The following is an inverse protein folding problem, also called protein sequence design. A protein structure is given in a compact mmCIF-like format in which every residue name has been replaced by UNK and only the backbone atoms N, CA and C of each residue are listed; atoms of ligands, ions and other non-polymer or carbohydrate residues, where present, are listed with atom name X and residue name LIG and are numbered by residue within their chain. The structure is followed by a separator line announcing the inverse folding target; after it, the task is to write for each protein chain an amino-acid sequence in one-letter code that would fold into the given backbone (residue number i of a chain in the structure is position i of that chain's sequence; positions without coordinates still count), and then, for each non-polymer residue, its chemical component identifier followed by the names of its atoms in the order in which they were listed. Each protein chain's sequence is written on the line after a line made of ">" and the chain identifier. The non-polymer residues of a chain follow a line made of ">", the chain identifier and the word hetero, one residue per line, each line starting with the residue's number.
data_IF_998660006262
#
_entry.id   IF_998660006262
#
_cell.length_a   1.000
_cell.length_b   1.000
_cell.length_c   1.000
_cell.angle_alpha   90.00
_cell.angle_beta   90.00
_cell.angle_gamma   90.00
#
_symmetry.space_group_name_H-M   'P 1'
#
loop_
_entity.id
_entity.type
_entity.pdbx_description
1 polymer ?
#
# COMPACT_ATOMS: atom_id res chain seq x y z
N UNK A 1 1.61 -2.56 -13.18
CA UNK A 1 1.46 -3.98 -13.17
C UNK A 1 1.24 -4.00 -14.40
N UNK A 2 0.88 -5.19 -15.22
CA UNK A 2 0.07 -5.22 -16.48
C UNK A 2 -1.51 -6.13 -16.10
N UNK A 3 -2.29 -5.66 -16.51
CA UNK A 3 -3.33 -6.14 -16.17
C UNK A 3 -3.56 -7.75 -16.83
N UNK A 4 -2.76 -7.63 -17.88
CA UNK A 4 -3.37 -8.77 -18.28
C UNK A 4 -3.04 -10.02 -17.73
N UNK A 5 -1.43 -10.33 -16.87
CA UNK A 5 -1.11 -11.16 -16.14
C UNK A 5 -1.94 -11.24 -14.21
N UNK A 6 -2.46 -10.53 -14.84
CA UNK A 6 -3.66 -10.36 -13.24
C UNK A 6 -4.73 -10.99 -13.67
N UNK A 7 -5.21 -10.92 -14.67
CA UNK A 7 -6.83 -11.65 -15.20
C UNK A 7 -6.85 -12.94 -15.33
N UNK A 8 -5.54 -13.27 -16.00
CA UNK A 8 -4.43 -14.34 -15.90
C UNK A 8 -4.54 -15.34 -14.38
N UNK A 9 -3.61 -14.80 -13.48
CA UNK A 9 -3.88 -14.94 -11.97
C UNK A 9 -5.22 -15.25 -11.36
N UNK A 10 -6.22 -14.23 -11.61
CA UNK A 10 -7.44 -14.58 -11.18
C UNK A 10 -7.97 -16.26 -11.49
N UNK A 11 -8.05 -15.98 -13.41
CA UNK A 11 -9.21 -17.23 -13.92
C UNK A 11 -7.91 -18.78 -13.62
N UNK A 12 -6.41 -18.28 -13.43
CA UNK A 12 -6.12 -19.65 -12.89
C UNK A 12 -6.59 -20.19 -11.03
N UNK A 13 -6.32 -19.27 -10.68
CA UNK A 13 -7.24 -19.22 -8.75
C UNK A 13 -8.84 -19.61 -8.76
N UNK A 14 -9.38 -19.46 -9.68
CA UNK A 14 -10.72 -19.38 -10.03
C UNK A 14 -10.79 -20.98 -10.55
N UNK A 15 -9.97 -21.60 -11.44
CA UNK A 15 -10.41 -22.74 -12.03
C UNK A 15 -9.73 -24.00 -10.91
N UNK A 16 -8.65 -23.73 -9.94
CA UNK A 16 -8.04 -23.79 -8.85
C UNK A 16 -9.16 -24.24 -7.93
N UNK A 17 -10.45 -23.47 -7.60
CA UNK A 17 -11.37 -23.90 -6.50
C UNK A 17 -13.14 -24.11 -6.81
N UNK A 18 -12.79 -24.31 -8.41
CA UNK A 18 -13.68 -25.61 -9.40
C UNK A 18 -14.35 -24.21 -9.90
N UNK A 19 -14.21 -22.68 -9.89
CA UNK A 19 -15.04 -21.89 -10.51
C UNK A 19 -15.03 -21.57 -11.97
N UNK A 20 -16.06 -21.07 -12.35
CA UNK A 20 -16.24 -20.71 -14.30
C UNK A 20 -15.43 -19.49 -13.94
N UNK A 21 -14.18 -19.03 -15.18
CA UNK A 21 -13.75 -17.94 -15.34
C UNK A 21 -14.30 -16.78 -15.62
N UNK A 22 -13.71 -15.88 -15.19
CA UNK A 22 -14.39 -14.68 -15.51
C UNK A 22 -15.09 -14.70 -17.10
N UNK A 23 -16.45 -14.09 -17.20
CA UNK A 23 -16.98 -14.14 -18.79
C UNK A 23 -16.48 -12.36 -19.25
N UNK A 24 -16.90 -11.85 -20.15
CA UNK A 24 -16.74 -10.90 -20.67
C UNK A 24 -16.99 -9.64 -20.64
N UNK A 25 -18.50 -9.64 -19.79
CA UNK A 25 -18.63 -8.65 -18.54
C UNK A 25 -18.01 -8.87 -17.59
N UNK A 26 -17.55 -9.46 -17.00
CA UNK A 26 -16.96 -9.42 -15.38
C UNK A 26 -15.28 -9.11 -16.06
N UNK A 27 -14.75 -9.56 -16.85
CA UNK A 27 -13.54 -8.89 -17.10
C UNK A 27 -13.64 -7.51 -17.90
N UNK A 28 -14.67 -7.17 -18.55
CA UNK A 28 -14.56 -6.03 -18.76
C UNK A 28 -14.99 -4.78 -17.69
N UNK A 29 -15.94 -5.16 -16.34
CA UNK A 29 -16.03 -4.83 -15.09
C UNK A 29 -14.77 -4.70 -14.25
N UNK A 30 -13.54 -5.72 -14.37
CA UNK A 30 -12.85 -5.73 -13.84
C UNK A 30 -11.53 -4.98 -14.14
N UNK A 31 -11.32 -4.62 -15.64
CA UNK A 31 -10.80 -4.12 -16.74
C UNK A 31 -10.73 -2.62 -16.03
N UNK A 32 -12.04 -2.28 -16.37
CA UNK A 32 -12.86 -0.83 -16.11
C UNK A 32 -12.73 -0.14 -14.77
N UNK A 33 -13.19 -1.13 -13.70
CA UNK A 33 -12.81 -0.73 -12.28
C UNK A 33 -10.79 -0.55 -11.97
N UNK A 34 -10.26 -1.18 -12.79
CA UNK A 34 -8.41 -1.28 -12.77
C UNK A 34 -8.11 -0.21 -12.89
N UNK A 35 -8.91 0.53 -14.43
CA UNK A 35 -8.79 2.08 -14.69
C UNK A 35 -9.21 2.96 -13.83
N UNK A 36 -9.70 2.89 -13.35
CA UNK A 36 -10.91 3.64 -12.54
C UNK A 36 -12.38 4.45 -13.00
N UNK A 37 -12.36 3.85 -13.87
CA UNK A 37 -14.14 3.83 -14.77
C UNK A 37 -15.01 3.60 -14.03
N UNK A 38 -16.16 4.21 -14.06
CA UNK A 38 -17.65 4.15 -13.55
C UNK A 38 -18.42 3.07 -13.83
N UNK A 39 -19.06 2.44 -13.50
CA UNK A 39 -19.74 1.77 -13.97
C UNK A 39 -20.98 1.78 -14.90
N UNK A 40 -21.36 3.06 -15.35
CA UNK A 40 -22.03 3.72 -16.12
C UNK A 40 -21.04 3.89 -17.28
N UNK A 41 -20.16 4.41 -17.60
CA UNK A 41 -18.75 4.56 -18.24
C UNK A 41 -18.57 3.01 -18.99
N UNK A 42 -18.21 2.24 -18.21
CA UNK A 42 -18.36 0.54 -18.56
C UNK A 42 -19.40 0.00 -19.18
N UNK A 43 -20.80 0.35 -18.67
CA UNK A 43 -21.74 0.12 -19.47
C UNK A 43 -22.27 0.58 -20.56
N UNK A 44 -21.54 2.20 -20.76
CA UNK A 44 -21.85 3.02 -22.33
C UNK A 44 -21.01 2.11 -23.08
N UNK A 45 -19.75 2.08 -22.74
CA UNK A 45 -18.39 1.24 -23.90
C UNK A 45 -18.69 -0.19 -23.79
N UNK A 46 -19.93 -1.07 -23.46
CA UNK A 46 -20.08 -2.44 -23.67
C UNK A 46 -21.75 -2.61 -23.97
N UNK A 47 -22.47 -1.46 -24.25
CA UNK A 47 -23.81 -1.51 -24.52
C UNK A 47 -25.05 -1.85 -23.69
N UNK A 48 -24.64 -1.80 -22.18
CA UNK A 48 -25.25 -2.26 -21.16
C UNK A 48 -25.90 -1.09 -20.50
N UNK A 49 -27.00 -1.29 -19.43
CA UNK A 49 -27.29 -0.65 -18.62
C UNK A 49 -26.54 -0.52 -17.34
N UNK A 50 -25.97 0.50 -16.80
CA UNK A 50 -25.29 0.99 -15.40
C UNK A 50 -26.03 -0.22 -14.52
N UNK A 51 -27.15 -0.46 -14.44
CA UNK A 51 -27.99 -0.99 -13.16
C UNK A 51 -27.91 -2.99 -13.78
N UNK A 52 -27.22 -2.96 -14.79
CA UNK A 52 -26.95 -4.74 -15.46
C UNK A 52 -25.53 -4.63 -14.84
N UNK A 53 -24.57 -3.52 -15.40
CA UNK A 53 -23.26 -3.24 -15.04
C UNK A 53 -22.93 -3.66 -13.43
N UNK A 54 -23.55 -3.26 -12.83
CA UNK A 54 -23.79 -3.24 -11.17
C UNK A 54 -24.31 -4.52 -10.39
N UNK A 55 -25.13 -4.91 -11.34
CA UNK A 55 -25.55 -6.31 -11.02
C UNK A 55 -24.49 -7.42 -11.25
N UNK A 56 -23.77 -7.86 -12.47
CA UNK A 56 -22.71 -8.42 -12.70
C UNK A 56 -21.47 -8.29 -11.79
N UNK A 57 -21.12 -6.68 -11.27
CA UNK A 57 -20.26 -6.11 -10.69
C UNK A 57 -20.46 -6.91 -9.35
N UNK A 58 -21.34 -6.69 -8.85
CA UNK A 58 -21.82 -7.70 -7.28
C UNK A 58 -21.83 -9.11 -7.40
N UNK A 59 -21.44 -9.78 -8.60
CA UNK A 59 -21.25 -10.96 -8.45
C UNK A 59 -19.62 -11.13 -8.85
N UNK A 60 -19.68 -10.31 -9.55
CA UNK A 60 -17.95 -10.56 -9.61
C UNK A 60 -17.52 -10.50 -8.10
N UNK A 61 -17.15 -9.16 -7.34
CA UNK A 61 -16.96 -8.68 -6.29
C UNK A 61 -16.61 -10.17 -5.29
N UNK A 62 -18.17 -10.82 -4.81
CA UNK A 62 -18.32 -11.78 -4.55
C UNK A 62 -17.66 -13.35 -4.63
N UNK A 63 -17.75 -13.59 -6.40
CA UNK A 63 -17.13 -14.51 -6.88
C UNK A 63 -15.66 -14.05 -6.36
N UNK A 64 -14.75 -13.07 -6.47
CA UNK A 64 -13.21 -12.88 -6.11
C UNK A 64 -13.35 -13.02 -4.64
N UNK A 65 -14.12 -12.37 -3.71
CA UNK A 65 -13.90 -12.75 -2.41
C UNK A 65 -14.03 -14.23 -1.90
N UNK A 66 -15.13 -14.93 -2.22
CA UNK A 66 -14.94 -16.54 -2.04
C UNK A 66 -14.38 -17.08 -2.31
N UNK A 67 -13.11 -16.73 -3.59
CA UNK A 67 -12.28 -17.61 -4.20
C UNK A 67 -10.91 -16.98 -3.74
N UNK A 68 -10.86 -16.18 -2.78
CA UNK A 68 -9.75 -15.73 -2.51
C UNK A 68 -9.49 -16.15 -1.15
N UNK A 69 -10.69 -15.69 -0.21
CA UNK A 69 -10.97 -16.36 1.17
C UNK A 69 -10.76 -14.46 1.66
N UNK A 70 -10.52 -13.38 1.02
CA UNK A 70 -10.77 -12.37 1.81
C UNK A 70 -12.34 -11.44 1.14
N UNK A 71 -12.68 -10.49 1.73
CA UNK A 71 -13.68 -9.69 1.42
C UNK A 71 -12.81 -8.88 0.28
N UNK A 72 -13.70 -8.59 -0.93
CA UNK A 72 -13.27 -7.66 -2.25
C UNK A 72 -14.03 -7.06 -2.48
N UNK A 73 -14.24 -5.89 -2.63
CA UNK A 73 -15.10 -4.83 -3.31
C UNK A 73 -14.18 -3.94 -4.32
N UNK A 74 -15.28 -3.55 -5.14
CA UNK A 74 -14.18 -2.22 -6.36
C UNK A 74 -13.48 -1.46 -6.16
N UNK A 75 -13.73 -0.93 -4.32
CA UNK A 75 -12.93 -0.18 -3.90
C UNK A 75 -11.56 -0.66 -3.27
N UNK A 76 -11.40 -1.84 -3.14
CA UNK A 76 -10.10 -2.40 -2.56
C UNK A 76 -9.59 -3.98 -3.37
N UNK A 77 -10.13 -4.00 -4.24
CA UNK A 77 -9.95 -5.36 -4.91
C UNK A 77 -8.35 -5.18 -5.09
N UNK A 78 -8.14 -3.80 -6.06
CA UNK A 78 -6.60 -3.66 -6.81
C UNK A 78 -5.62 -4.01 -5.50
N UNK A 79 -5.77 -3.27 -4.34
CA UNK A 79 -4.90 -3.42 -3.50
C UNK A 79 -4.99 -4.72 -2.62
N UNK A 80 -5.85 -5.75 -2.79
CA UNK A 80 -5.72 -6.91 -2.35
C UNK A 80 -5.13 -7.65 -3.52
N UNK A 81 -5.71 -7.89 -4.65
CA UNK A 81 -4.70 -8.31 -5.67
C UNK A 81 -3.52 -8.38 -5.66
N UNK A 82 -2.84 -7.04 -5.49
CA UNK A 82 -1.27 -6.27 -5.55
C UNK A 82 -0.79 -7.04 -4.44
N UNK A 83 -1.02 -6.94 -3.39
CA UNK A 83 -0.68 -7.95 -2.68
C UNK A 83 -0.36 -9.73 -2.39
N UNK A 84 -2.00 -10.14 -3.09
CA UNK A 84 -1.51 -11.44 -3.34
C UNK A 84 -0.68 -11.77 -4.12
N UNK A 85 -0.61 -11.41 -5.46
CA UNK A 85 0.59 -11.71 -6.34
C UNK A 85 2.46 -11.84 -5.51
N UNK A 86 2.29 -11.07 -4.46
CA UNK A 86 3.75 -10.68 -3.64
C UNK A 86 3.56 -12.19 -2.66
N UNK A 87 2.71 -12.54 -2.49
CA UNK A 87 2.24 -13.93 -1.57
C UNK A 87 2.67 -15.15 -2.45
N UNK A 88 1.85 -15.35 -4.01
CA UNK A 88 1.84 -16.29 -4.51
C UNK A 88 3.00 -16.37 -5.30
N UNK A 89 3.64 -15.74 -5.27
CA UNK A 89 5.39 -15.87 -6.38
C UNK A 89 6.17 -16.38 -5.80
N UNK A 90 6.27 -17.67 -6.71
CA UNK A 90 7.51 -18.78 -6.03
C UNK A 90 8.67 -18.45 -6.06
N UNK A 91 9.23 -17.16 -5.83
CA UNK A 91 10.71 -17.34 -5.25
C UNK A 91 10.47 -17.17 -4.03
N UNK A 92 10.48 -18.06 -3.44
CA UNK A 92 11.01 -18.93 -2.22
C UNK A 92 12.39 -18.11 -2.12
N UNK A 93 13.38 -17.52 -1.38
CA UNK A 93 14.52 -17.69 -0.49
C UNK A 93 14.69 -18.80 -0.50
N UNK A 94 15.26 -19.37 -1.03
CA UNK A 94 16.50 -20.65 -1.49
C UNK A 94 17.91 -20.10 -1.91
N UNK A 95 18.78 -19.15 -1.36
CA UNK A 95 19.99 -18.92 -1.51
C UNK A 95 20.76 -18.86 -0.07
N UNK A 96 21.20 -20.25 0.60
CA UNK A 96 22.02 -20.44 0.33
C UNK A 96 23.80 -19.80 -0.56
N UNK A 97 24.30 -18.96 0.07
CA UNK A 97 25.68 -19.38 -0.30
C UNK A 97 26.53 -17.61 -0.65
N UNK A 98 27.33 -17.21 -0.58
CA UNK A 98 29.06 -16.89 -1.23
C UNK A 98 28.96 -15.78 -1.89
N UNK A 99 29.44 -14.58 -1.74
CA UNK A 99 30.00 -13.62 -2.33
C UNK A 99 30.25 -13.61 -3.80
N UNK A 100 29.71 -12.34 -4.09
CA UNK A 100 30.50 -11.61 -5.46
C UNK A 100 29.30 -11.75 -6.49
N UNK A 101 28.18 -10.73 -6.61
CA UNK A 101 28.29 -10.22 -7.71
C UNK A 101 27.25 -9.15 -8.15
N UNK A 102 27.24 -8.01 -8.25
CA UNK A 102 26.17 -7.10 -8.88
C UNK A 102 25.40 -6.98 -10.08
N UNK A 103 23.72 -7.24 -9.88
CA UNK A 103 23.38 -5.84 -10.93
C UNK A 103 21.86 -6.25 -10.50
N UNK A 104 20.79 -4.91 -10.18
CA UNK A 104 20.15 -4.74 -11.87
C UNK A 104 19.91 -3.06 -11.56
N UNK A 105 20.45 -2.08 -12.19
CA UNK A 105 19.25 -1.37 -12.90
C UNK A 105 19.29 -1.10 -14.53
N UNK A 106 18.17 -1.17 -15.15
CA UNK A 106 18.19 -1.30 -16.54
C UNK A 106 17.51 0.68 -16.81
N UNK A 107 17.97 1.04 -17.63
CA UNK A 107 17.87 2.22 -18.48
C UNK A 107 18.58 1.49 -19.86
N UNK A 108 18.39 1.68 -20.83
CA UNK A 108 18.23 1.19 -22.19
C UNK A 108 19.63 1.95 -23.07
N UNK A 109 20.55 1.20 -23.74
CA UNK A 109 21.00 0.93 -24.49
C UNK A 109 22.38 2.11 -24.55
N UNK A 110 23.99 2.13 -24.82
CA UNK A 110 24.24 1.14 -25.97
C UNK A 110 25.86 1.87 -25.57
N UNK A 111 26.65 0.88 -26.31
CA UNK A 111 28.47 0.12 -25.62
C UNK A 111 29.04 1.42 -25.97
N UNK A 112 30.26 1.95 -25.59
CA UNK A 112 31.32 1.63 -26.12
C UNK A 112 32.35 1.12 -25.03
N UNK A 113 33.56 1.20 -25.28
CA UNK A 113 34.89 -0.09 -24.81
C UNK A 113 35.65 1.38 -23.67
N UNK A 114 36.46 0.45 -23.00
CA UNK A 114 37.18 0.42 -22.04
C UNK A 114 38.09 1.72 -21.40
N UNK A 115 38.46 1.35 -20.62
CA UNK A 115 39.70 2.61 -20.11
C UNK A 115 39.39 3.82 -19.39
N UNK A 116 38.92 4.23 -17.70
CA UNK A 116 39.85 4.44 -17.54
C UNK A 116 40.09 4.71 -15.98
N UNK A 117 40.97 4.82 -15.09
CA UNK A 117 41.05 4.16 -13.89
C UNK A 117 40.98 5.17 -12.53
N UNK A 118 39.91 4.41 -11.42
CA UNK A 118 39.94 5.08 -10.15
C UNK A 118 39.47 6.34 -10.07
N UNK A 119 38.48 6.78 -9.79
CA UNK A 119 38.05 7.90 -8.71
C UNK A 119 37.27 8.06 -7.68
N UNK A 120 37.55 7.07 -6.09
CA UNK A 120 36.80 7.17 -5.44
C UNK A 120 35.65 8.21 -5.52
N UNK A 121 34.27 8.31 -5.02
CA UNK A 121 33.69 8.82 -4.12
C UNK A 121 32.73 7.45 -3.59
N UNK A 122 32.90 7.81 -2.31
CA UNK A 122 32.28 7.34 -1.33
C UNK A 122 30.83 7.98 -1.57
N UNK A 123 29.90 7.38 -2.32
CA UNK A 123 28.41 7.72 -1.64
C UNK A 123 28.00 7.01 -0.94
N UNK A 124 27.85 7.26 0.21
CA UNK A 124 26.24 6.12 1.36
C UNK A 124 25.21 6.73 0.34
N UNK A 125 24.56 5.57 -0.38
CA UNK A 125 23.41 5.87 -0.66
C UNK A 125 22.52 5.78 0.28
N UNK A 126 22.19 6.93 0.61
CA UNK A 126 20.96 7.30 1.37
C UNK A 126 19.80 6.39 0.93
N UNK A 127 20.03 5.57 1.73
CA UNK A 127 18.43 4.45 0.88
C UNK A 127 17.27 4.64 1.45
N UNK A 128 16.27 5.29 0.65
CA UNK A 128 15.00 6.23 0.46
C UNK A 128 14.35 4.69 0.04
N UNK A 129 13.22 4.51 1.10
CA UNK A 129 11.83 3.60 1.72
C UNK A 129 10.77 4.10 1.70
N UNK A 130 10.09 3.80 0.42
CA UNK A 130 8.95 4.54 0.81
C UNK A 130 7.64 3.03 0.51
N UNK A 131 7.26 2.89 1.44
CA UNK A 131 6.21 1.83 1.64
C UNK A 131 4.37 2.16 1.23
N UNK A 132 4.34 2.30 0.26
CA UNK A 132 2.92 2.77 0.06
C UNK A 132 1.93 2.10 -0.69
N UNK A 133 2.06 0.71 -0.28
CA UNK A 133 1.18 -0.28 -0.76
C UNK A 133 -0.19 -0.53 -0.15
N UNK A 134 0.03 -0.23 0.39
CA UNK A 134 -2.16 0.02 1.41
C UNK A 134 -2.48 1.51 1.23
N UNK A 135 -1.52 2.83 0.45
CA UNK A 135 -2.04 3.72 0.59
C UNK A 135 -3.34 3.50 -0.83
N UNK A 136 -4.29 4.22 -0.89
CA UNK A 136 -5.28 4.34 -1.97
C UNK A 136 -4.57 5.31 -2.70
N UNK A 137 -5.31 5.00 -4.29
CA UNK A 137 -4.97 5.97 -5.10
C UNK A 137 -5.81 7.09 -5.24
N UNK A 138 -5.38 8.32 -5.59
CA UNK A 138 -6.11 9.61 -5.45
C UNK A 138 -6.55 9.47 -6.70
N UNK A 139 -7.58 9.56 -7.06
CA UNK A 139 -8.33 9.48 -8.66
C UNK A 139 -8.72 11.13 -9.02
N UNK A 140 -9.08 11.51 -7.43
CA UNK A 140 -9.56 13.64 -7.39
C UNK A 140 -9.61 13.94 -6.33
N UNK A 141 -8.68 15.56 -6.27
CA UNK A 141 -8.85 15.63 -5.48
C UNK A 141 -9.25 17.36 -5.35
N UNK A 142 -10.01 18.14 -4.44
CA UNK A 142 -10.79 19.21 -4.95
C UNK A 142 -11.28 19.95 -3.40
N UNK A 143 -10.91 21.75 -3.71
CA UNK A 143 -11.14 22.67 -2.59
C UNK A 143 -10.65 21.92 -1.07
N UNK A 144 -9.59 21.59 -1.54
CA UNK A 144 -8.51 21.23 0.26
C UNK A 144 -7.03 22.00 0.30
N UNK A 145 -6.81 22.97 -0.67
CA UNK A 145 -5.79 23.55 -0.84
C UNK A 145 -4.91 24.01 0.81
N UNK A 146 -6.65 25.10 1.29
CA UNK A 146 -5.95 25.11 2.71
C UNK A 146 -5.55 24.52 3.96
N UNK A 147 -6.03 23.41 3.98
CA UNK A 147 -6.40 21.92 5.30
C UNK A 147 -4.52 21.31 4.31
N UNK A 148 -4.50 21.64 3.13
CA UNK A 148 -3.23 20.85 3.09
C UNK A 148 -1.76 22.12 3.20
N UNK A 149 -2.10 23.05 2.95
CA UNK A 149 -1.36 23.96 3.12
C UNK A 149 -0.95 24.12 4.75
N UNK A 150 -2.27 23.73 5.65
CA UNK A 150 -2.05 23.56 7.24
C UNK A 150 -1.20 22.51 7.19
N UNK A 151 -1.10 20.92 7.19
CA UNK A 151 -0.70 20.09 7.02
C UNK A 151 0.80 20.42 6.60
N UNK A 152 0.82 21.12 5.43
CA UNK A 152 2.88 21.14 5.45
C UNK A 152 3.11 22.34 6.06
N UNK A 153 2.88 23.19 6.53
CA UNK A 153 3.15 23.93 7.65
C UNK A 153 3.75 23.69 8.82
N UNK A 154 2.07 22.61 9.10
CA UNK A 154 3.01 22.00 10.37
C UNK A 154 4.53 21.20 10.33
N UNK A 155 4.30 20.22 9.33
CA UNK A 155 5.34 19.11 9.15
C UNK A 155 6.34 20.06 8.75
N UNK A 156 6.76 20.91 7.76
CA UNK A 156 8.22 21.67 7.81
C UNK A 156 8.09 23.15 8.13
N UNK A 157 7.81 23.58 8.52
CA UNK A 157 7.75 24.84 9.62
C UNK A 157 7.94 24.84 10.82
N UNK A 158 7.44 24.14 11.33
CA UNK A 158 7.06 23.59 12.89
C UNK A 158 7.54 22.95 13.37
N UNK A 159 8.02 21.67 12.75
CA UNK A 159 8.49 20.61 12.92
C UNK A 159 8.14 19.97 13.77
N UNK A 160 6.64 19.78 13.32
CA UNK A 160 5.65 19.01 14.08
C UNK A 160 5.56 17.26 13.67
N UNK A 161 6.03 16.49 15.01
CA UNK A 161 6.46 15.19 15.04
C UNK A 161 5.36 14.54 15.21
N UNK A 162 3.79 15.11 15.48
CA UNK A 162 2.56 13.94 15.59
C UNK A 162 1.13 14.60 15.06
N UNK A 163 0.47 14.38 14.17
CA UNK A 163 -0.44 15.32 13.77
C UNK A 163 -1.65 13.95 13.89
N UNK A 164 -2.52 14.65 14.40
CA UNK A 164 -3.84 14.09 13.87
C UNK A 164 -4.87 14.94 13.14
N UNK A 165 -5.71 13.77 12.21
CA UNK A 165 -6.31 14.24 11.39
C UNK A 165 -7.79 13.66 11.31
N UNK A 166 -8.63 14.58 12.13
CA UNK A 166 -9.65 14.31 12.35
C UNK A 166 -11.19 14.80 11.28
N UNK A 167 -12.20 14.19 11.96
CA UNK A 167 -13.21 14.32 11.12
C UNK A 167 -14.34 13.26 10.83
N UNK A 168 -15.40 14.08 10.19
CA UNK A 168 -16.63 12.79 9.89
C UNK A 168 -15.72 11.96 9.00
N UNK A 169 -16.70 10.44 8.97
CA UNK A 169 -16.44 9.76 8.01
C UNK A 169 -16.38 9.84 6.47
N UNK A 170 -15.88 9.42 5.65
CA UNK A 170 -16.14 10.25 4.32
C UNK A 170 -15.78 11.39 3.86
N UNK A 171 -15.44 12.00 4.34
CA UNK A 171 -14.97 13.65 4.49
C UNK A 171 -13.77 13.81 3.42
N UNK A 172 -12.81 13.42 3.31
CA UNK A 172 -11.87 12.51 2.53
C UNK A 172 -10.36 13.07 3.64
N UNK A 173 -10.22 13.35 4.96
CA UNK A 173 -9.08 12.27 5.71
C UNK A 173 -8.09 11.64 4.90
N UNK A 174 -8.55 10.41 4.61
CA UNK A 174 -7.32 10.11 3.98
C UNK A 174 -6.65 10.20 2.89
N UNK A 175 -7.82 10.82 2.15
CA UNK A 175 -7.78 11.51 0.71
C UNK A 175 -6.45 12.56 0.80
N UNK A 176 -6.72 13.38 1.86
CA UNK A 176 -5.81 14.22 2.08
C UNK A 176 -4.34 14.04 2.19
N UNK A 177 -4.40 13.27 3.04
CA UNK A 177 -2.99 12.85 3.75
C UNK A 177 -2.33 12.16 2.92
N UNK A 178 -3.37 11.28 1.73
CA UNK A 178 -2.36 10.55 0.58
C UNK A 178 -1.75 12.03 -0.33
N UNK A 179 -2.82 12.69 -0.50
CA UNK A 179 -2.32 14.32 -1.31
C UNK A 179 -1.27 14.45 -1.14
N UNK A 180 -0.98 14.64 0.11
CA UNK A 180 0.18 15.45 0.89
C UNK A 180 1.08 14.55 1.02
N UNK A 181 1.32 13.42 0.84
CA UNK A 181 2.42 12.50 0.63
C UNK A 181 2.71 12.24 -0.97
N UNK A 182 1.75 12.29 -2.12
CA UNK A 182 2.06 12.46 -2.99
C UNK A 182 2.88 13.77 -3.93
N UNK A 183 2.58 14.66 -2.90
CA UNK A 183 3.31 16.08 -3.19
C UNK A 183 4.64 16.50 -2.49
N UNK A 184 4.80 15.58 -1.79
CA UNK A 184 6.01 15.77 -1.06
C UNK A 184 6.97 14.52 -0.48
N UNK A 185 6.61 13.89 -1.42
CA UNK A 185 7.20 12.19 -0.90
C UNK A 185 9.05 12.20 -0.79
N UNK A 186 9.30 12.93 -2.34
CA UNK A 186 11.27 13.15 -1.99
C UNK A 186 11.33 13.59 -0.71
N UNK A 187 10.92 14.65 -0.20
CA UNK A 187 10.97 15.35 1.17
C UNK A 187 11.32 14.45 2.57
N UNK A 188 11.12 12.46 2.44
CA UNK A 188 11.17 11.86 3.53
C UNK A 188 11.89 10.89 2.73
N UNK A 189 13.50 10.10 3.74
CA UNK A 189 13.90 9.25 2.88
C UNK A 189 12.98 7.77 3.52
N UNK A 190 11.88 7.93 4.55
CA UNK A 190 11.09 6.86 4.56
C UNK A 190 9.80 7.29 5.20
N UNK A 191 9.03 6.49 4.26
CA UNK A 191 7.53 6.95 3.93
C UNK A 191 6.85 5.49 4.27
N UNK A 192 5.70 5.38 4.85
CA UNK A 192 5.33 4.14 5.12
C UNK A 192 3.61 4.34 5.75
N UNK A 193 2.76 3.86 4.71
CA UNK A 193 1.78 3.69 4.93
C UNK A 193 1.05 2.60 5.66
N UNK A 194 0.47 2.38 7.21
CA UNK A 194 0.13 0.88 7.55
C UNK A 194 -1.32 2.14 7.75
N UNK A 195 -2.44 0.99 7.16
CA UNK A 195 -4.43 0.93 7.30
C UNK A 195 -4.62 -0.08 8.29
N UNK A 196 -5.12 0.85 9.38
CA UNK A 196 -4.94 -0.12 10.38
C UNK A 196 -6.96 -0.47 10.71
N UNK A 197 -7.81 -0.71 9.38
CA UNK A 197 -8.69 -0.99 9.30
C UNK A 197 -9.28 -2.61 9.57
N UNK A 198 -8.08 -3.54 10.09
CA UNK A 198 -7.56 -4.75 10.65
C UNK A 198 -6.47 -4.99 10.92
N UNK A 199 -6.71 -4.06 12.55
CA UNK A 199 -5.31 -4.40 12.95
C UNK A 199 -4.72 -5.29 13.56
N UNK A 200 -3.53 -5.58 13.24
CA UNK A 200 -2.16 -6.56 13.51
C UNK A 200 -2.30 -6.36 15.33
N UNK A 201 -1.69 -7.29 16.22
CA UNK A 201 -0.79 -7.21 17.27
C UNK A 201 0.26 -6.30 17.15
N UNK A 202 0.48 -5.70 18.26
CA UNK A 202 1.53 -4.15 18.27
C UNK A 202 2.65 -5.25 17.75
N UNK A 203 3.54 -6.28 18.33
CA UNK A 203 4.47 -7.36 18.19
C UNK A 203 4.32 -7.22 16.19
N UNK A 204 4.04 -7.73 16.12
CA UNK A 204 3.00 -7.78 14.60
C UNK A 204 3.34 -6.77 13.80
N UNK A 205 3.10 -5.60 14.09
CA UNK A 205 2.97 -4.04 13.30
C UNK A 205 4.25 -3.90 13.48
N UNK A 206 5.19 -4.08 14.67
CA UNK A 206 6.61 -3.47 15.06
C UNK A 206 7.20 -4.33 13.75
N UNK A 207 7.01 -5.63 13.54
CA UNK A 207 7.74 -6.58 12.60
C UNK A 207 7.92 -6.18 11.16
N UNK A 208 6.50 -5.86 10.56
CA UNK A 208 6.50 -5.34 9.84
C UNK A 208 7.23 -4.16 9.08
N UNK A 209 7.12 -2.89 10.33
CA UNK A 209 7.99 -1.94 10.42
C UNK A 209 8.97 -2.16 10.16
N UNK A 210 9.71 -2.45 11.24
CA UNK A 210 11.35 -2.77 10.86
C UNK A 210 11.80 -3.42 9.81
N UNK A 211 10.84 -4.38 9.23
CA UNK A 211 11.45 -4.90 7.86
C UNK A 211 11.55 -4.25 6.73
N UNK A 212 10.08 -3.26 7.15
CA UNK A 212 10.09 -2.53 5.88
C UNK A 212 11.15 -1.05 5.70
N UNK A 213 11.88 -1.26 7.21
CA UNK A 213 13.15 -0.34 7.30
C UNK A 213 14.41 -0.98 6.74
N UNK A 214 14.56 -2.34 6.72
CA UNK A 214 15.39 -3.40 6.36
C UNK A 214 16.11 -3.61 7.57
N UNK A 215 15.35 -3.29 8.54
CA UNK A 215 16.41 -3.75 10.24
C UNK A 215 15.57 -5.04 10.43
N UNK A 216 16.44 -6.11 10.52
CA UNK A 216 16.13 -7.67 11.06
C UNK A 216 15.08 -7.29 12.64
N UNK A 217 14.23 -7.57 12.70
CA UNK A 217 13.53 -7.32 14.51
C UNK A 217 14.53 -8.28 15.51
N UNK A 218 14.57 -7.60 16.46
CA UNK A 218 15.05 -8.02 17.80
C UNK A 218 13.95 -9.01 18.30
N UNK A 219 13.87 -9.97 19.19
CA UNK A 219 12.99 -10.89 20.17
C UNK A 219 12.24 -9.74 20.72
N UNK A 220 12.47 -9.12 21.29
CA UNK A 220 11.15 -8.77 22.39
C UNK A 220 10.53 -7.21 21.82
N UNK A 221 9.44 -6.98 22.38
CA UNK A 221 8.84 -5.79 21.75
C UNK A 221 9.55 -4.61 22.25
N UNK A 222 10.03 -4.70 23.45
CA UNK A 222 10.47 -3.22 23.99
C UNK A 222 12.05 -2.97 22.68
N UNK A 223 12.71 -4.19 22.42
CA UNK A 223 13.88 -4.22 21.67
C UNK A 223 13.43 -3.46 20.64
N UNK A 224 12.42 -4.07 20.00
CA UNK A 224 12.18 -3.45 18.88
C UNK A 224 11.41 -1.99 18.24
N UNK A 225 10.89 -1.62 20.27
CA UNK A 225 10.63 -0.09 19.90
C UNK A 225 11.50 0.81 19.97
N UNK A 226 12.78 0.22 20.69
CA UNK A 226 14.27 1.04 20.67
C UNK A 226 14.90 1.24 19.06
N UNK A 227 14.83 -0.51 18.35
CA UNK A 227 15.27 -0.34 16.77
C UNK A 227 14.58 0.73 16.02
N UNK A 228 12.85 0.73 16.21
CA UNK A 228 12.24 1.54 15.60
C UNK A 228 12.64 2.96 15.69
N UNK A 229 12.70 3.56 17.21
CA UNK A 229 12.93 5.08 17.59
C UNK A 229 14.45 5.02 17.17
N UNK A 230 15.25 4.47 16.92
CA UNK A 230 16.99 5.02 16.24
C UNK A 230 16.55 5.24 15.28
N UNK A 231 16.38 4.02 14.19
CA UNK A 231 15.59 4.58 12.79
C UNK A 231 14.81 6.25 12.67
N UNK A 232 13.73 6.15 13.33
CA UNK A 232 12.73 7.15 13.75
C UNK A 232 13.96 8.58 13.96
N UNK A 233 15.09 8.37 14.22
CA UNK A 233 16.13 9.68 15.12
C UNK A 233 16.72 9.58 14.43
N UNK A 234 17.46 9.19 13.16
CA UNK A 234 18.17 8.85 12.01
C UNK A 234 18.08 9.40 10.42
N UNK A 235 16.90 9.15 10.39
CA UNK A 235 16.50 9.41 9.03
C UNK A 235 14.77 10.50 9.15
N UNK A 236 14.49 10.95 7.96
CA UNK A 236 13.54 11.66 8.12
C UNK A 236 12.63 10.55 7.84
N UNK A 237 11.60 10.53 8.51
CA UNK A 237 10.60 9.31 8.49
C UNK A 237 8.99 10.03 8.42
N UNK A 238 8.29 9.76 7.65
CA UNK A 238 6.74 9.86 7.56
C UNK A 238 6.24 8.05 7.43
N UNK A 239 5.01 8.39 9.20
CA UNK A 239 4.38 7.26 9.33
C UNK A 239 2.96 7.63 9.28
N UNK A 240 2.24 6.61 8.25
CA UNK A 240 0.95 7.46 8.60
C UNK A 240 -0.06 6.18 8.89
N UNK A 241 -0.85 6.18 9.52
CA UNK A 241 -1.51 5.45 10.39
C UNK A 241 -2.94 5.87 10.39
N UNK A 242 -3.62 5.00 9.37
CA UNK A 242 -4.95 5.16 8.84
C UNK A 242 -5.89 4.39 9.74
N UNK A 243 -7.42 4.58 10.08
CA UNK A 243 -8.12 4.66 10.40
C UNK A 243 -7.92 3.56 11.85
N UNK A 244 -7.06 4.16 12.48
CA UNK A 244 -6.38 4.29 13.82
C UNK A 244 -7.36 4.36 15.25
N UNK A 245 -8.73 4.50 14.30
CA UNK A 245 -9.73 4.38 15.69
C UNK A 245 -10.33 2.98 15.75
N UNK A 246 -10.04 2.13 15.16
CA UNK A 246 -10.57 0.85 15.39
C UNK A 246 -9.65 0.05 16.04
N UNK A 247 -8.37 0.76 16.65
CA UNK A 247 -8.00 0.46 18.22
C UNK A 247 -8.51 -0.21 19.23
N UNK A 248 -9.99 1.32 19.27
CA UNK A 248 -9.91 1.57 20.40
C UNK A 248 -11.86 0.97 20.61
N UNK A 249 -11.91 0.23 22.21
CA UNK A 249 -13.12 0.02 22.32
C UNK A 249 -14.62 0.16 21.88
N UNK A 250 -15.33 -0.05 21.40
CA UNK A 250 -16.73 0.25 20.58
C UNK A 250 -17.40 0.97 22.37
N UNK A 251 -18.16 1.98 21.83
CA UNK A 251 -19.05 2.52 23.18
C UNK A 251 -18.02 3.56 24.21
N UNK A 252 -16.98 2.84 24.34
CA UNK A 252 -16.22 3.76 24.69
C UNK A 252 -15.05 5.25 24.16
N UNK A 253 -14.93 5.98 25.20
CA UNK A 253 -13.87 6.69 25.09
C UNK A 253 -12.52 6.69 24.08
N UNK A 254 -12.17 7.59 23.49
CA UNK A 254 -11.05 7.22 22.87
C UNK A 254 -9.44 7.29 23.87
N UNK A 255 -8.70 6.22 23.01
CA UNK A 255 -8.17 5.71 23.95
C UNK A 255 -8.05 4.60 24.94
N UNK A 256 -9.46 4.33 25.18
CA UNK A 256 -9.87 2.62 25.20
C UNK A 256 -9.34 1.81 24.33
N UNK A 257 -8.84 0.80 24.29
CA UNK A 257 -7.92 0.17 23.42
C UNK A 257 -8.90 -1.22 23.83
N UNK A 258 -8.81 -1.69 22.21
CA UNK A 258 -9.70 -2.94 23.05
C UNK A 258 -8.97 -4.22 23.41
N UNK A 259 -9.31 -5.04 24.15
CA UNK A 259 -8.79 -5.96 24.34
C UNK A 259 -7.48 -6.45 24.04
N UNK A 260 -7.01 -7.36 22.54
CA UNK A 260 -6.29 -7.49 21.73
C UNK A 260 -5.59 -6.45 21.18
N UNK A 261 -5.83 -5.60 21.70
CA UNK A 261 -4.37 -4.23 20.97
C UNK A 261 -4.49 -3.16 22.41
N UNK A 262 -4.92 -3.84 23.56
CA UNK A 262 -4.30 -3.63 24.76
C UNK A 262 -2.48 -2.93 24.79
N UNK A 263 -1.45 -3.32 23.86
CA UNK A 263 -0.03 -3.62 23.81
C UNK A 263 0.03 -2.16 23.29
N UNK A 264 -0.82 -1.56 22.24
CA UNK A 264 -0.22 -0.68 21.61
C UNK A 264 -0.46 0.82 22.17
#
# INVERSE_FOLDING_TARGET
>A
MNITEVLQLIDERLIERDKKPLNTIQKAIFEGSWQGQSYQEIGNEYHRSETHIREEGAKLWKLLSDAFGEEIRKSNFRSTIERMKIKSSPNSLNVVNSNNNHFCHTQTFTLPNDNDKNRYINSQSESIYHDLTLAPQIIDFYDRENELATVSNWVFKQNTRLIAVLGLGGIGKTTLVKRFIDLNLEQFEVVIWKSLKFPKSLDLWLNDLLNTCQKEPKESTDNKIQQLLEVLSNHKCLIVLDDFQNLFAVGQMAGNYQPEYSSY
#
